data_IF_511842406226
#
_entry.id   IF_511842406226
#
_cell.length_a   1.000
_cell.length_b   1.000
_cell.length_c   1.000
_cell.angle_alpha   90.00
_cell.angle_beta   90.00
_cell.angle_gamma   90.00
#
_symmetry.space_group_name_H-M   'P 1'
#
loop_
_entity.id
_entity.type
_entity.pdbx_description
1 polymer ?
#
# COMPACT_ATOMS: atom_id res chain seq x y z
N UNK A 1 -15.87 20.09 -4.31
CA UNK A 1 -15.06 19.44 -4.37
C UNK A 1 -14.53 18.77 -2.63
N UNK A 2 -15.05 17.52 -2.74
CA UNK A 2 -14.36 17.16 -1.61
C UNK A 2 -12.90 17.14 -1.00
N UNK A 3 -12.58 17.62 -0.04
CA UNK A 3 -11.08 17.51 0.81
C UNK A 3 -10.80 16.38 1.50
N UNK A 4 -9.40 16.23 0.57
CA UNK A 4 -8.99 15.01 0.83
C UNK A 4 -7.63 14.96 1.42
N UNK A 5 -7.25 14.69 2.56
CA UNK A 5 -5.68 15.17 3.14
C UNK A 5 -5.10 14.07 2.38
N UNK A 6 -4.14 15.05 1.97
CA UNK A 6 -2.70 14.18 1.02
C UNK A 6 -1.74 14.67 1.70
N UNK A 7 -0.97 13.11 1.97
CA UNK A 7 0.42 13.10 2.21
C UNK A 7 1.48 13.05 1.46
N UNK A 8 2.52 13.44 1.32
CA UNK A 8 4.08 13.19 0.54
C UNK A 8 4.70 12.73 1.32
N UNK A 9 5.39 11.99 0.81
CA UNK A 9 6.80 11.48 1.62
C UNK A 9 7.78 10.95 0.11
N UNK A 10 8.85 11.62 0.97
CA UNK A 10 10.38 10.70 -0.26
C UNK A 10 10.76 9.57 0.25
N UNK A 11 11.30 8.83 -0.18
CA UNK A 11 11.58 7.19 0.18
C UNK A 11 13.16 7.28 -0.99
N UNK A 12 14.27 6.97 -0.08
CA UNK A 12 15.28 6.89 -1.12
C UNK A 12 15.56 5.11 -0.18
N UNK A 13 15.65 4.78 -1.37
CA UNK A 13 15.81 3.18 -1.64
C UNK A 13 16.54 2.64 -2.68
N UNK A 14 17.35 1.84 -2.50
CA UNK A 14 17.83 0.83 -3.51
C UNK A 14 16.78 0.07 -4.50
N UNK A 15 15.58 -0.31 -3.79
CA UNK A 15 14.74 -1.37 -4.64
C UNK A 15 14.59 -0.29 -5.91
N UNK A 16 13.86 -1.15 -6.60
CA UNK A 16 13.15 -0.71 -8.48
C UNK A 16 12.22 -0.08 -8.00
N UNK A 17 11.58 1.21 -8.47
CA UNK A 17 10.60 1.91 -7.86
C UNK A 17 9.22 1.19 -7.78
N UNK A 18 9.08 -0.03 -9.20
CA UNK A 18 7.73 -0.68 -9.64
C UNK A 18 7.89 -1.78 -8.01
N UNK A 19 9.09 -1.77 -7.58
CA UNK A 19 8.84 -2.98 -6.32
C UNK A 19 8.42 -2.38 -5.26
N UNK A 20 8.73 -1.09 -4.84
CA UNK A 20 8.36 -0.48 -3.79
C UNK A 20 6.83 -0.32 -4.44
N UNK A 21 6.19 0.26 -5.16
CA UNK A 21 4.92 -0.09 -5.34
C UNK A 21 4.27 -1.03 -5.39
N UNK A 22 4.79 -1.92 -5.83
CA UNK A 22 4.39 -3.50 -5.24
C UNK A 22 4.24 -3.72 -3.92
N UNK A 23 5.10 -3.18 -2.83
CA UNK A 23 5.18 -3.70 -1.50
C UNK A 23 3.90 -3.01 -0.74
N UNK A 24 4.00 -1.30 -1.28
CA UNK A 24 3.07 -0.67 -0.95
C UNK A 24 1.22 -0.82 -1.04
N UNK A 25 1.53 -1.71 -2.28
CA UNK A 25 0.08 -2.24 -2.72
C UNK A 25 -0.28 -3.31 -1.49
N UNK A 26 0.59 -3.70 -0.62
CA UNK A 26 0.09 -4.68 0.53
C UNK A 26 -0.26 -4.06 1.51
N UNK A 27 -0.40 -2.14 1.69
CA UNK A 27 -0.87 -1.59 3.05
C UNK A 27 -1.85 -1.10 2.72
N UNK A 28 -2.42 -0.90 1.57
CA UNK A 28 -3.58 0.14 0.56
C UNK A 28 -5.02 -0.66 1.43
N UNK A 29 -4.92 -1.89 1.57
CA UNK A 29 -6.02 -2.72 1.93
C UNK A 29 -5.98 -3.40 3.19
N UNK A 30 -7.28 -3.63 4.00
CA UNK A 30 -7.65 -4.45 4.94
C UNK A 30 -8.81 -5.06 4.68
N UNK A 31 -8.65 -6.60 4.52
CA UNK A 31 -9.66 -7.16 3.72
C UNK A 31 -10.00 -7.14 2.43
N UNK A 32 -11.65 -6.44 2.60
CA UNK A 32 -12.05 -5.79 1.03
C UNK A 32 -12.06 -4.11 1.55
N UNK A 33 -11.52 -3.97 2.48
CA UNK A 33 -11.70 -2.28 2.78
C UNK A 33 -9.91 -1.48 2.15
N UNK A 34 -10.11 -0.43 0.96
CA UNK A 34 -9.18 0.14 1.23
C UNK A 34 -9.15 1.32 2.16
N UNK A 35 -8.14 1.06 2.92
CA UNK A 35 -7.85 2.23 3.56
C UNK A 35 -6.56 3.40 3.08
N UNK A 36 -6.03 3.42 2.70
CA UNK A 36 -5.45 4.41 1.33
C UNK A 36 -5.51 4.09 0.08
N UNK A 37 -5.13 5.19 -0.85
CA UNK A 37 -4.72 5.03 -2.55
C UNK A 37 -2.92 5.83 -1.96
N UNK A 38 -2.50 5.08 -2.72
CA UNK A 38 -0.86 4.90 -2.28
C UNK A 38 -0.26 4.66 -3.97
N UNK A 39 0.11 6.45 -4.29
CA UNK A 39 0.76 6.70 -5.50
C UNK A 39 2.34 6.72 -5.25
N UNK A 40 3.18 6.08 -6.34
CA UNK A 40 4.65 6.25 -6.13
C UNK A 40 5.28 6.73 -7.62
N UNK A 41 5.49 8.32 -7.58
CA UNK A 41 5.96 9.24 -8.61
C UNK A 41 7.57 9.12 -8.77
N UNK A 42 7.94 9.02 -10.15
CA UNK A 42 9.69 9.27 -10.30
C UNK A 42 9.60 10.24 -11.41
N UNK A 43 10.39 10.81 -11.05
CA UNK A 43 10.76 12.02 -11.90
C UNK A 43 9.68 12.34 -12.62
N UNK A 44 8.49 13.11 -11.48
CA UNK A 44 7.37 13.41 -11.81
C UNK A 44 6.18 12.34 -12.56
N UNK A 45 6.90 11.39 -12.61
CA UNK A 45 6.07 10.29 -13.78
C UNK A 45 4.79 9.72 -12.54
N UNK A 46 3.81 9.50 -12.48
CA UNK A 46 2.94 8.24 -11.59
C UNK A 46 3.47 6.55 -12.29
N UNK A 47 3.84 5.52 -11.34
CA UNK A 47 3.59 4.51 -12.16
C UNK A 47 2.31 3.87 -11.96
N UNK A 48 2.13 2.81 -12.96
CA UNK A 48 0.85 2.68 -13.09
C UNK A 48 0.48 1.16 -12.45
N UNK A 49 -0.36 0.78 -11.92
CA UNK A 49 -0.67 -0.76 -11.21
C UNK A 49 -0.04 -1.97 -12.36
N UNK A 50 -0.48 -1.47 -13.86
CA UNK A 50 -0.42 -2.65 -14.87
C UNK A 50 1.37 -2.74 -15.14
N UNK A 51 2.33 -1.98 -14.93
CA UNK A 51 3.63 -2.24 -14.83
C UNK A 51 3.44 -3.12 -13.97
N UNK A 52 3.16 -3.44 -12.48
CA UNK A 52 3.43 -4.20 -11.55
C UNK A 52 3.35 -6.07 -11.73
N UNK A 53 2.87 -6.43 -13.55
CA UNK A 53 3.00 -7.62 -13.20
C UNK A 53 1.46 -8.16 -13.95
N UNK A 54 1.07 -9.45 -14.30
CA UNK A 54 -0.18 -10.05 -15.09
C UNK A 54 -0.98 -10.62 -13.28
N UNK A 55 -1.82 -9.53 -13.08
CA UNK A 55 -3.18 -9.98 -12.13
C UNK A 55 -3.93 -9.68 -12.91
N UNK A 56 -5.73 -10.45 -12.36
CA UNK A 56 -6.58 -10.63 -13.23
C UNK A 56 -7.13 -9.24 -12.54
N UNK A 57 -7.00 -8.97 -11.09
CA UNK A 57 -7.49 -7.50 -10.38
C UNK A 57 -6.20 -7.11 -9.23
N UNK A 58 -6.83 -5.46 -8.95
CA UNK A 58 -6.27 -4.83 -8.28
C UNK A 58 -5.96 -5.53 -6.84
N UNK A 59 -7.15 -6.28 -6.51
CA UNK A 59 -7.37 -7.08 -5.10
C UNK A 59 -6.16 -7.92 -5.00
N UNK A 60 -6.12 -9.07 -6.03
CA UNK A 60 -5.03 -10.53 -6.43
C UNK A 60 -3.89 -9.76 -6.07
N UNK A 61 -3.43 -8.56 -6.45
CA UNK A 61 -2.36 -7.79 -6.35
C UNK A 61 -1.83 -7.19 -5.04
N UNK A 62 -2.84 -6.70 -4.94
CA UNK A 62 -2.74 -5.78 -3.12
C UNK A 62 -2.55 -7.26 -2.40
N UNK A 63 -3.43 -8.32 -2.30
CA UNK A 63 -3.34 -9.73 -1.85
C UNK A 63 -1.92 -10.57 -1.73
N UNK A 64 -1.41 -10.50 -3.35
CA UNK A 64 0.24 -11.21 -3.46
C UNK A 64 1.29 -9.97 -2.84
N UNK A 65 1.47 -9.15 -2.78
CA UNK A 65 2.10 -7.75 -2.13
C UNK A 65 1.63 -8.15 -0.68
N UNK A 66 0.76 -8.11 0.08
CA UNK A 66 0.49 -8.15 1.72
C UNK A 66 1.42 -9.25 2.35
N UNK A 67 1.16 -10.98 1.37
CA UNK A 67 1.75 -11.97 1.52
C UNK A 67 3.17 -12.13 1.20
N UNK A 68 3.59 -11.33 0.51
CA UNK A 68 5.35 -11.09 0.36
C UNK A 68 5.45 -9.92 1.40
N UNK A 69 4.86 -8.89 1.58
CA UNK A 69 5.55 -8.28 2.49
C UNK A 69 5.79 -8.59 4.32
N UNK A 70 4.50 -9.41 4.73
CA UNK A 70 4.53 -9.70 5.83
C UNK A 70 5.86 -10.73 5.72
N UNK A 71 6.16 -11.52 5.09
CA UNK A 71 7.60 -12.06 4.95
C UNK A 71 8.93 -11.77 5.07
N UNK A 72 8.26 -10.10 5.23
CA UNK A 72 10.06 -9.44 5.38
C UNK A 72 9.73 -8.43 6.33
N UNK A 73 8.21 -8.49 7.10
CA UNK A 73 8.81 -8.10 8.62
C UNK A 73 8.68 -8.75 9.72
N UNK A 74 9.11 -8.03 10.87
CA UNK A 74 9.26 -9.00 12.08
C UNK A 74 7.87 -8.83 12.57
N UNK A 75 7.78 -9.61 13.96
CA UNK A 75 6.24 -9.93 14.57
C UNK A 75 5.90 -8.64 14.86
N UNK A 76 6.63 -7.72 15.83
CA UNK A 76 6.15 -6.62 16.12
C UNK A 76 5.98 -5.80 15.28
N UNK A 77 6.46 -5.62 14.45
CA UNK A 77 6.26 -4.38 13.32
C UNK A 77 4.75 -5.02 12.64
N UNK A 78 4.80 -6.33 12.48
CA UNK A 78 3.39 -6.79 12.07
C UNK A 78 2.22 -6.40 12.82
N UNK A 79 2.48 -6.41 14.09
CA UNK A 79 1.79 -6.03 15.23
C UNK A 79 1.10 -4.92 14.98
N UNK A 80 1.91 -3.88 14.90
CA UNK A 80 2.18 -2.34 14.47
C UNK A 80 1.23 -2.10 13.68
N UNK A 81 1.86 -2.90 12.59
CA UNK A 81 0.78 -2.69 10.94
C UNK A 81 -0.95 -2.90 11.70
N UNK A 82 -1.22 -4.23 12.21
CA UNK A 82 -2.47 -4.48 12.42
C UNK A 82 -3.08 -3.35 13.24
N UNK A 83 -2.51 -3.07 14.52
CA UNK A 83 -2.89 -1.83 15.43
C UNK A 83 -3.60 -0.44 14.49
N UNK A 84 -2.87 -0.19 13.47
CA UNK A 84 -2.48 0.98 12.74
C UNK A 84 -3.70 0.77 12.30
N UNK A 85 -4.06 -0.37 11.44
CA UNK A 85 -4.98 -0.85 10.39
C UNK A 85 -6.48 -1.03 11.20
N UNK A 86 -6.28 -1.62 12.18
CA UNK A 86 -7.83 -1.60 12.99
C UNK A 86 -8.31 -0.23 13.69
N UNK A 87 -7.26 0.95 13.71
CA UNK A 87 -7.90 2.10 13.90
C UNK A 87 -8.27 2.74 13.05
N UNK A 88 -7.89 2.67 11.94
CA UNK A 88 -8.12 3.15 10.32
C UNK A 88 -9.19 2.71 10.11
N UNK A 89 -9.83 1.24 10.30
CA UNK A 89 -11.07 1.04 9.91
C UNK A 89 -11.77 1.35 10.74
N UNK A 90 -11.47 1.62 12.22
CA UNK A 90 -12.70 2.25 13.22
C UNK A 90 -13.11 3.25 12.82
N UNK A 91 -11.88 4.42 12.55
CA UNK A 91 -12.35 5.99 12.39
C UNK A 91 -12.97 6.19 10.91
N UNK A 92 -12.83 5.32 9.98
CA UNK A 92 -13.67 5.37 8.76
C UNK A 92 -15.00 4.43 8.80
N UNK A 93 -15.86 4.40 9.82
CA UNK A 93 -17.00 4.02 10.29
C UNK A 93 -18.23 5.24 10.23
N UNK A 94 -17.52 6.58 10.39
CA UNK A 94 -18.11 7.43 10.68
C UNK A 94 -18.53 8.53 9.42
#
# INVERSE_FOLDING_TARGET
LMRVPVYKLKLLSWEKPERVKFLLKGIEYHSYKRLCDIDVFVEGKKIPWTSLGKYDSKFELAKAAREELEKHLSGDVLKKLGEIEEKLVRESKD
#
